data_IF_125451933347
#
_entry.id   IF_125451933347
#
_cell.length_a   1.000
_cell.length_b   1.000
_cell.length_c   1.000
_cell.angle_alpha   90.00
_cell.angle_beta   90.00
_cell.angle_gamma   90.00
#
_symmetry.space_group_name_H-M   'P 1'
#
loop_
_entity.id
_entity.type
_entity.pdbx_description
1 polymer ?
#
# COMPACT_ATOMS: atom_id res chain seq x y z
N UNK A 1 -58.79 63.16 -15.88
CA UNK A 1 -59.17 61.24 -15.34
C UNK A 1 -57.63 61.00 -15.20
N UNK A 2 -57.68 60.56 -13.86
CA UNK A 2 -56.23 60.18 -13.30
C UNK A 2 -56.01 58.74 -13.12
N UNK A 3 -55.41 57.80 -13.43
CA UNK A 3 -54.90 56.58 -13.18
C UNK A 3 -53.48 56.64 -12.58
N UNK A 4 -53.67 55.81 -11.10
CA UNK A 4 -52.78 55.89 -10.28
C UNK A 4 -51.67 54.40 -10.98
N UNK A 5 -50.55 54.16 -10.87
CA UNK A 5 -49.75 53.41 -11.43
C UNK A 5 -49.12 52.98 -9.67
N UNK A 6 -49.65 51.87 -9.19
CA UNK A 6 -48.64 51.68 -7.70
C UNK A 6 -47.41 50.52 -8.64
N UNK A 7 -46.59 51.28 -7.92
CA UNK A 7 -44.94 50.23 -8.07
C UNK A 7 -44.76 49.42 -7.22
N UNK A 8 -45.13 47.88 -7.22
CA UNK A 8 -44.83 46.92 -6.41
C UNK A 8 -43.50 46.08 -6.07
N UNK A 9 -42.93 46.51 -5.18
CA UNK A 9 -41.25 46.55 -4.61
C UNK A 9 -41.36 44.95 -4.61
N UNK A 10 -40.89 44.41 -5.86
CA UNK A 10 -40.39 42.76 -5.09
C UNK A 10 -39.13 42.89 -4.21
N UNK A 11 -39.34 42.59 -3.15
CA UNK A 11 -37.68 41.97 -2.28
C UNK A 11 -37.64 40.56 -2.53
N UNK A 12 -36.31 40.46 -3.75
CA UNK A 12 -35.59 39.06 -3.20
C UNK A 12 -34.82 39.16 -2.60
N UNK A 13 -35.20 37.78 -1.35
CA UNK A 13 -34.32 37.27 0.06
C UNK A 13 -33.36 36.24 -1.41
N UNK A 14 -32.05 36.88 -1.23
CA UNK A 14 -30.94 35.83 -1.58
C UNK A 14 -30.79 35.41 -0.31
N UNK A 15 -31.63 34.12 -0.18
CA UNK A 15 -30.94 32.95 0.67
C UNK A 15 -29.02 32.78 0.18
N UNK A 16 -28.20 32.76 0.59
CA UNK A 16 -27.29 32.08 0.91
C UNK A 16 -26.50 30.98 1.31
N UNK A 17 -26.85 30.02 0.41
CA UNK A 17 -26.40 28.65 1.28
C UNK A 17 -25.17 28.73 0.87
N UNK A 18 -24.54 28.48 2.38
CA UNK A 18 -23.47 28.27 2.58
C UNK A 18 -23.08 26.54 2.20
N UNK A 19 -22.71 26.17 1.02
CA UNK A 19 -21.96 25.15 0.43
C UNK A 19 -20.91 25.06 1.74
N UNK A 20 -21.13 24.39 2.48
CA UNK A 20 -20.42 23.49 3.66
C UNK A 20 -19.48 22.41 2.94
N UNK A 21 -18.15 22.91 2.27
CA UNK A 21 -17.34 21.63 1.75
C UNK A 21 -17.27 21.07 2.87
N UNK A 22 -17.43 19.33 3.02
CA UNK A 22 -16.65 18.67 3.64
C UNK A 22 -14.75 18.86 3.82
N UNK A 23 -14.76 19.44 4.59
CA UNK A 23 -13.23 19.17 5.07
C UNK A 23 -13.09 17.87 5.39
N UNK A 24 -12.30 17.25 4.24
CA UNK A 24 -11.87 15.67 5.05
C UNK A 24 -10.41 15.75 5.98
N UNK A 25 -10.85 16.44 7.15
CA UNK A 25 -10.07 16.10 8.14
C UNK A 25 -9.65 14.70 8.16
N UNK A 26 -8.27 14.63 7.92
CA UNK A 26 -7.26 13.56 8.01
C UNK A 26 -7.93 12.95 9.45
N UNK A 27 -8.38 11.87 9.68
CA UNK A 27 -8.78 11.81 10.88
C UNK A 27 -7.58 11.11 11.52
N UNK A 28 -7.25 12.60 12.59
CA UNK A 28 -5.80 12.48 13.34
C UNK A 28 -6.43 10.94 13.68
N UNK A 29 -5.69 10.05 14.04
CA UNK A 29 -5.61 8.79 15.47
C UNK A 29 -5.94 9.41 17.20
N UNK A 30 -7.24 9.94 16.84
CA UNK A 30 -7.64 10.03 18.01
C UNK A 30 -8.46 9.10 18.66
N UNK A 31 -7.88 7.60 18.94
CA UNK A 31 -8.55 6.49 19.71
C UNK A 31 -7.30 5.69 20.45
N UNK A 32 -6.54 6.02 21.42
CA UNK A 32 -5.99 6.04 22.46
C UNK A 32 -6.69 4.07 22.79
N UNK A 33 -7.58 3.73 22.49
CA UNK A 33 -8.30 2.63 22.22
C UNK A 33 -7.76 1.66 21.16
N UNK A 34 -7.64 1.99 20.21
CA UNK A 34 -7.57 1.37 18.48
C UNK A 34 -6.02 1.36 18.52
N UNK A 35 -5.32 2.37 19.54
CA UNK A 35 -3.75 2.36 19.42
C UNK A 35 -3.06 0.95 20.75
N UNK A 36 -4.00 0.64 21.27
CA UNK A 36 -3.24 0.15 21.91
C UNK A 36 -3.84 -1.58 21.60
N UNK A 37 -4.82 -1.54 21.12
CA UNK A 37 -5.56 -3.05 20.60
C UNK A 37 -4.51 -3.16 19.34
N UNK A 38 -3.75 -2.24 18.21
CA UNK A 38 -3.03 -3.07 17.72
C UNK A 38 -1.34 -3.50 17.99
N UNK A 39 -1.04 -2.57 19.44
CA UNK A 39 0.11 -2.88 20.24
C UNK A 39 -0.10 -4.23 21.06
N UNK A 40 -1.46 -4.59 21.32
CA UNK A 40 -1.57 -6.08 21.89
C UNK A 40 -1.97 -6.92 20.59
N UNK A 41 -2.07 -6.58 19.75
CA UNK A 41 -2.43 -7.67 18.63
C UNK A 41 -0.84 -7.64 17.96
N UNK A 42 -0.20 -6.91 17.98
CA UNK A 42 0.99 -7.16 17.36
C UNK A 42 2.21 -8.42 18.79
N UNK A 43 1.78 -7.64 19.98
CA UNK A 43 2.27 -8.51 20.90
C UNK A 43 1.58 -10.06 21.08
N UNK A 44 0.69 -10.07 20.88
CA UNK A 44 0.33 -11.32 20.33
C UNK A 44 0.84 -12.46 19.46
N UNK A 45 0.98 -11.72 17.96
CA UNK A 45 1.83 -12.23 16.79
C UNK A 45 3.31 -12.56 17.47
N UNK A 46 3.84 -11.66 18.48
CA UNK A 46 5.18 -12.23 18.53
C UNK A 46 5.54 -13.32 19.73
N UNK A 47 4.10 -13.52 20.60
CA UNK A 47 4.49 -14.61 21.61
C UNK A 47 3.94 -16.24 20.58
N UNK A 48 4.00 -15.92 19.64
CA UNK A 48 3.53 -17.53 19.17
C UNK A 48 4.70 -18.29 19.05
N UNK A 49 4.78 -18.79 19.60
CA UNK A 49 5.91 -20.08 19.11
C UNK A 49 5.53 -21.65 19.87
N UNK A 50 5.95 -22.34 18.76
CA UNK A 50 6.97 -22.03 17.65
C UNK A 50 6.47 -21.33 16.16
N UNK A 51 7.38 -20.36 16.04
CA UNK A 51 7.28 -18.96 14.71
C UNK A 51 5.87 -20.18 13.57
N UNK A 52 5.21 -19.40 13.19
CA UNK A 52 4.51 -20.09 12.05
C UNK A 52 3.95 -19.19 10.56
N UNK A 53 4.17 -19.53 9.92
CA UNK A 53 3.68 -18.56 8.64
C UNK A 53 2.45 -17.66 8.65
N UNK A 54 1.17 -18.53 9.23
CA UNK A 54 0.46 -17.80 9.67
C UNK A 54 -0.39 -17.96 11.13
N UNK A 55 -1.31 -17.10 11.72
CA UNK A 55 -1.80 -17.61 12.86
C UNK A 55 -3.19 -16.92 12.85
N UNK A 56 -4.26 -18.07 13.52
CA UNK A 56 -5.13 -17.30 13.81
C UNK A 56 -5.09 -17.43 15.26
N UNK A 57 -5.73 -15.70 16.26
CA UNK A 57 -6.23 -16.09 17.16
C UNK A 57 -7.48 -16.84 17.61
N UNK A 58 -7.17 -17.38 18.94
CA UNK A 58 -8.28 -18.41 19.14
C UNK A 58 -10.21 -17.90 19.22
N UNK A 59 -10.13 -16.41 19.75
CA UNK A 59 -11.32 -15.59 19.18
C UNK A 59 -11.46 -15.04 17.72
N UNK A 60 -10.68 -15.18 16.93
CA UNK A 60 -10.20 -15.12 15.60
C UNK A 60 -10.49 -13.55 14.89
N UNK A 61 -10.18 -12.99 15.51
CA UNK A 61 -10.07 -11.51 15.50
C UNK A 61 -8.39 -10.96 14.80
N UNK A 62 -7.55 -11.95 14.92
CA UNK A 62 -6.21 -11.46 15.06
C UNK A 62 -5.87 -12.82 14.13
N UNK A 63 -5.20 -12.29 12.74
CA UNK A 63 -4.48 -12.82 12.14
C UNK A 63 -3.10 -12.24 11.87
N UNK A 64 -2.14 -13.37 12.46
CA UNK A 64 -0.82 -12.73 12.45
C UNK A 64 0.11 -13.95 10.97
N UNK A 65 0.46 -12.48 10.17
CA UNK A 65 1.30 -13.03 9.26
C UNK A 65 2.77 -12.40 9.27
N UNK A 66 3.84 -13.81 9.43
CA UNK A 66 5.03 -13.53 9.96
C UNK A 66 6.11 -14.67 8.83
N UNK A 67 5.72 -14.32 7.38
CA UNK A 67 7.33 -14.77 6.46
C UNK A 67 6.68 -14.17 5.40
N UNK A 68 7.93 -15.04 4.17
CA UNK A 68 7.40 -14.27 2.93
C UNK A 68 6.45 -15.32 1.91
N UNK A 69 5.84 -14.53 1.12
CA UNK A 69 4.53 -15.21 0.32
C UNK A 69 5.20 -16.17 -0.25
N UNK A 70 5.27 -17.11 -0.15
CA UNK A 70 5.77 -18.39 -1.12
C UNK A 70 4.50 -18.94 -1.24
N UNK A 71 4.60 -20.10 -2.05
CA UNK A 71 3.41 -20.94 -2.88
C UNK A 71 3.12 -22.03 -1.92
N UNK A 72 3.66 -22.17 -0.95
CA UNK A 72 3.77 -23.17 0.02
C UNK A 72 2.61 -22.66 1.20
N UNK A 73 2.99 -21.86 1.19
CA UNK A 73 1.66 -20.50 2.38
C UNK A 73 0.04 -20.70 2.16
N UNK A 74 -0.16 -21.55 2.19
CA UNK A 74 -2.17 -21.58 2.84
C UNK A 74 -2.39 -19.85 3.92
N UNK A 75 -2.67 -19.22 2.63
CA UNK A 75 -3.04 -17.98 2.33
C UNK A 75 -5.16 -18.34 2.94
N UNK A 76 -5.82 -19.48 2.89
CA UNK A 76 -6.83 -18.76 2.75
C UNK A 76 -7.37 -19.44 4.30
N UNK A 77 -6.65 -19.84 5.37
CA UNK A 77 -6.70 -19.06 6.60
C UNK A 77 -7.91 -17.65 7.14
N UNK A 78 -7.22 -16.84 6.27
CA UNK A 78 -7.73 -15.60 6.39
C UNK A 78 -9.39 -15.49 5.91
N UNK A 79 -9.77 -15.99 5.37
CA UNK A 79 -11.32 -16.48 5.62
C UNK A 79 -11.80 -16.79 6.59
N UNK A 80 -10.76 -17.22 7.78
CA UNK A 80 -11.59 -17.39 8.80
C UNK A 80 -11.46 -16.03 10.11
N UNK A 81 -10.72 -15.76 9.82
CA UNK A 81 -10.59 -14.01 10.15
C UNK A 81 -12.20 -13.31 10.23
N UNK A 82 -12.49 -13.06 11.44
CA UNK A 82 -13.99 -12.04 11.58
C UNK A 82 -13.72 -10.79 11.27
N UNK A 83 -15.07 -10.62 10.16
CA UNK A 83 -15.15 -9.23 9.56
C UNK A 83 -14.71 -8.10 10.48
N UNK A 84 -13.67 -7.47 9.93
CA UNK A 84 -13.36 -6.28 10.78
C UNK A 84 -12.28 -6.29 11.42
N UNK A 85 -11.71 -7.55 11.22
CA UNK A 85 -10.36 -8.28 12.62
C UNK A 85 -8.96 -7.29 11.53
N UNK A 86 -8.63 -7.76 12.70
CA UNK A 86 -6.97 -7.49 13.12
C UNK A 86 -6.10 -8.47 11.58
N UNK A 87 -5.16 -8.06 10.55
CA UNK A 87 -4.36 -8.83 10.15
C UNK A 87 -3.05 -8.14 9.98
N UNK A 88 -2.38 -8.43 11.24
CA UNK A 88 -1.02 -8.41 11.59
C UNK A 88 -0.18 -8.71 11.05
N UNK A 89 0.93 -8.15 10.41
CA UNK A 89 2.00 -8.38 9.08
C UNK A 89 2.93 -7.93 9.59
N UNK A 90 4.33 -8.66 9.13
CA UNK A 90 5.46 -8.87 9.00
C UNK A 90 5.62 -9.31 7.78
N UNK A 91 6.67 -8.92 6.55
CA UNK A 91 6.68 -9.73 5.59
C UNK A 91 7.97 -9.12 4.53
N UNK A 92 9.00 -9.87 3.63
CA UNK A 92 9.73 -9.36 2.72
C UNK A 92 9.02 -9.37 1.67
N UNK A 93 7.80 -9.38 1.41
CA UNK A 93 7.01 -10.36 0.18
C UNK A 93 7.50 -11.21 -0.23
N UNK A 94 7.16 -11.48 -1.23
CA UNK A 94 7.58 -12.45 -2.57
C UNK A 94 6.30 -12.60 -3.40
N UNK A 95 6.13 -13.74 -3.70
CA UNK A 95 4.52 -14.09 -5.08
C UNK A 95 3.45 -12.93 -5.13
N UNK A 96 3.45 -12.36 -6.46
CA UNK A 96 2.52 -11.49 -6.66
C UNK A 96 0.83 -12.14 -6.68
N UNK A 97 1.30 -13.27 -7.09
CA UNK A 97 -0.05 -13.97 -7.01
C UNK A 97 -0.69 -14.58 -5.79
N UNK A 98 0.33 -14.87 -4.88
CA UNK A 98 -0.02 -15.17 -3.47
C UNK A 98 -0.72 -13.94 -2.73
N UNK A 99 0.02 -12.46 -2.70
CA UNK A 99 -0.27 -11.61 -2.24
C UNK A 99 -1.56 -10.98 -3.09
N UNK A 100 -1.54 -10.97 -4.14
CA UNK A 100 -3.22 -10.85 -4.75
C UNK A 100 -4.44 -11.71 -4.25
N UNK A 101 -4.14 -12.38 -4.19
CA UNK A 101 -4.99 -13.71 -3.09
C UNK A 101 -4.99 -13.57 -1.42
N UNK A 102 -3.91 -13.00 -1.12
CA UNK A 102 -4.15 -12.33 0.10
C UNK A 102 -4.95 -10.95 0.81
N UNK A 103 -4.61 -10.39 -0.62
CA UNK A 103 -5.77 -9.04 -1.10
C UNK A 103 -6.77 -8.93 -1.00
N UNK A 104 -7.07 -10.28 -1.13
CA UNK A 104 -8.67 -9.82 -2.06
C UNK A 104 -8.93 -10.55 -0.61
N UNK A 105 -8.63 -11.74 -0.05
CA UNK A 105 -9.03 -12.05 1.18
C UNK A 105 -9.25 -11.43 2.28
N UNK A 106 -8.21 -10.47 2.37
CA UNK A 106 -8.44 -8.96 3.43
C UNK A 106 -9.43 -7.70 3.00
N UNK A 107 -10.00 -7.83 1.81
CA UNK A 107 -11.03 -6.98 1.64
C UNK A 107 -12.39 -8.01 1.99
N UNK A 108 -12.59 -9.07 1.69
CA UNK A 108 -13.24 -9.88 1.83
C UNK A 108 -13.49 -9.92 3.13
N UNK A 109 -12.71 -9.92 4.42
CA UNK A 109 -12.51 -9.72 5.76
C UNK A 109 -12.93 -8.23 6.20
N UNK A 110 -12.86 -6.90 5.29
CA UNK A 110 -13.03 -5.93 5.81
C UNK A 110 -12.08 -5.98 6.89
N UNK A 111 -11.05 -6.69 7.03
CA UNK A 111 -10.10 -6.58 7.80
C UNK A 111 -8.90 -5.00 7.66
N UNK A 112 -8.15 -4.39 8.79
CA UNK A 112 -7.46 -3.70 9.54
C UNK A 112 -6.10 -4.22 9.06
N UNK A 113 -5.64 -3.79 8.66
CA UNK A 113 -3.50 -4.38 8.37
C UNK A 113 -3.05 -3.48 9.42
N UNK A 114 -2.44 -3.81 10.17
CA UNK A 114 -1.13 -3.67 10.65
C UNK A 114 -0.19 -4.08 10.79
N UNK A 115 0.98 -2.92 10.10
CA UNK A 115 2.29 -3.20 10.07
C UNK A 115 2.97 -3.24 11.41
N UNK A 116 4.07 -4.61 11.40
CA UNK A 116 5.34 -4.02 12.42
C UNK A 116 6.46 -4.58 11.63
N UNK A 117 6.91 -3.92 12.39
CA UNK A 117 9.12 -4.42 11.87
C UNK A 117 8.94 -3.98 10.43
N UNK A 118 8.60 -5.09 9.45
CA UNK A 118 8.61 -4.25 8.12
C UNK A 118 7.80 -4.85 7.01
N UNK A 119 7.36 -4.47 5.84
CA UNK A 119 6.45 -4.68 4.60
C UNK A 119 7.14 -4.51 3.62
N UNK A 120 7.81 -5.07 2.59
CA UNK A 120 8.23 -5.05 1.33
C UNK A 120 8.08 -5.86 0.41
N UNK A 121 8.10 -5.20 -0.90
CA UNK A 121 7.62 -5.57 -2.33
C UNK A 121 6.88 -5.90 -2.47
N UNK A 122 6.05 -7.12 -2.81
CA UNK A 122 4.59 -7.34 -3.20
C UNK A 122 3.24 -7.04 -1.54
N UNK A 123 4.20 -7.28 -0.37
CA UNK A 123 3.52 -6.75 0.38
C UNK A 123 3.46 -5.37 0.75
N UNK A 124 3.96 -4.59 0.37
CA UNK A 124 3.94 -2.88 0.26
C UNK A 124 3.24 -2.99 -1.09
N UNK A 125 3.17 -3.50 -1.84
CA UNK A 125 2.50 -3.18 -3.01
C UNK A 125 1.10 -3.39 -3.11
N UNK A 126 1.05 -4.84 -2.60
CA UNK A 126 -0.60 -5.23 -2.63
C UNK A 126 -1.08 -5.23 -1.15
N UNK A 127 -0.52 -5.65 0.15
CA UNK A 127 -1.07 -5.92 1.47
C UNK A 127 -1.66 -4.60 1.96
N UNK A 128 -0.18 -3.50 1.93
CA UNK A 128 -1.09 -2.22 2.76
C UNK A 128 -2.30 -1.36 1.90
N UNK A 129 -2.31 -1.59 0.66
CA UNK A 129 -3.12 -1.21 -0.35
C UNK A 129 -4.55 -1.69 -0.49
N UNK A 130 -4.59 -2.57 0.18
CA UNK A 130 -5.98 -3.32 -0.46
C UNK A 130 -7.01 -3.27 0.90
N UNK A 131 -6.62 -2.91 2.24
CA UNK A 131 -7.82 -2.37 2.87
C UNK A 131 -8.11 -1.20 2.84
N UNK A 132 -9.29 -0.84 3.09
CA UNK A 132 -9.76 0.50 3.50
C UNK A 132 -8.58 1.13 4.48
N UNK A 133 -8.48 0.41 5.10
CA UNK A 133 -7.48 1.28 6.72
C UNK A 133 -6.19 0.43 6.97
N UNK A 134 -5.05 0.96 6.73
CA UNK A 134 -3.65 0.45 7.05
C UNK A 134 -2.96 1.28 8.39
N UNK A 135 -2.98 0.62 8.80
CA UNK A 135 -1.62 0.94 9.94
C UNK A 135 -0.75 0.59 10.24
N UNK A 136 1.04 2.03 10.14
CA UNK A 136 1.94 1.35 10.01
C UNK A 136 2.26 1.70 11.34
N UNK A 137 2.53 0.84 12.02
CA UNK A 137 3.41 1.42 13.68
C UNK A 137 4.81 2.07 13.68
N UNK A 138 4.98 2.71 14.65
CA UNK A 138 6.46 3.08 14.82
C UNK A 138 7.17 2.18 14.97
N UNK A 139 8.57 2.79 14.14
CA UNK A 139 9.75 1.97 14.39
C UNK A 139 9.69 0.49 13.11
N UNK A 140 8.16 0.65 11.60
CA UNK A 140 8.20 -0.23 10.78
C UNK A 140 8.73 0.73 9.56
N UNK A 141 9.02 -0.53 8.89
CA UNK A 141 9.19 -0.05 7.12
C UNK A 141 8.60 -0.44 6.18
N UNK A 142 8.22 0.77 5.64
CA UNK A 142 7.61 -0.21 4.28
C UNK A 142 8.25 -0.01 3.09
N UNK A 143 9.03 -0.88 1.94
CA UNK A 143 10.10 -0.63 0.97
C UNK A 143 9.49 -1.74 0.02
N UNK A 144 9.76 -0.68 -1.07
CA UNK A 144 9.59 -1.10 -2.69
C UNK A 144 10.90 -1.63 -3.19
N UNK A 145 11.20 -2.23 -3.85
CA UNK A 145 12.15 -2.55 -4.88
C UNK A 145 11.34 -2.58 -6.10
N UNK A 146 12.47 -2.40 -7.35
CA UNK A 146 11.76 -3.10 -8.90
C UNK A 146 11.55 -4.51 -8.69
N UNK A 147 10.46 -4.65 -9.71
CA UNK A 147 10.56 -6.15 -9.70
C UNK A 147 11.61 -6.98 -10.18
N UNK A 148 12.39 -7.72 -10.39
CA UNK A 148 13.52 -8.05 -10.58
C UNK A 148 13.45 -8.05 -12.13
N UNK A 149 14.07 -6.94 -13.05
CA UNK A 149 14.19 -7.52 -14.30
C UNK A 149 15.52 -8.62 -14.33
N UNK A 150 15.86 -9.43 -15.44
CA UNK A 150 17.07 -9.87 -15.53
C UNK A 150 18.05 -9.06 -16.44
N UNK A 151 17.87 -8.03 -16.95
CA UNK A 151 18.93 -7.12 -17.70
C UNK A 151 18.63 -5.71 -16.79
N UNK A 152 19.33 -5.42 -16.31
CA UNK A 152 19.69 -3.73 -15.89
C UNK A 152 19.27 -2.71 -16.48
N UNK A 153 19.83 -3.36 -17.62
CA UNK A 153 19.72 -2.16 -19.13
C UNK A 153 18.53 -2.26 -20.03
N UNK A 154 17.89 -2.81 -19.22
CA UNK A 154 16.27 -2.61 -19.66
C UNK A 154 15.15 -2.16 -18.92
N UNK A 155 15.05 -0.80 -19.07
CA UNK A 155 13.98 -0.34 -18.22
C UNK A 155 12.71 -1.10 -18.00
N UNK A 156 12.01 -1.40 -16.85
CA UNK A 156 10.93 -1.67 -16.74
C UNK A 156 10.37 -0.52 -17.46
N UNK A 157 9.19 -1.00 -18.47
CA UNK A 157 7.82 -0.04 -18.37
C UNK A 157 6.55 -1.21 -18.32
N UNK A 158 5.82 -0.40 -17.08
CA UNK A 158 4.76 -0.31 -16.24
C UNK A 158 3.54 -0.03 -16.86
N UNK A 159 2.69 -0.14 -18.18
CA UNK A 159 1.67 0.77 -18.11
C UNK A 159 0.11 -0.08 -18.44
N UNK A 160 -1.27 0.50 -18.38
CA UNK A 160 -1.90 -0.33 -18.41
C UNK A 160 -2.43 -0.60 -19.89
N UNK A 161 -2.57 -2.02 -19.99
CA UNK A 161 -3.59 -2.06 -21.91
C UNK A 161 -5.09 -1.84 -20.91
N UNK A 162 -5.85 -1.14 -21.90
CA UNK A 162 -7.13 -1.00 -21.73
C UNK A 162 -7.71 -1.35 -22.73
N UNK A 163 -9.03 -1.96 -22.18
CA UNK A 163 -10.23 -2.83 -23.60
C UNK A 163 -10.57 -1.45 -24.34
N UNK A 164 -11.30 -1.60 -25.50
CA UNK A 164 -11.95 -0.36 -26.40
C UNK A 164 -13.37 0.27 -25.51
N UNK A 165 -13.80 -0.20 -24.20
CA UNK A 165 -14.52 -0.11 -23.13
C UNK A 165 -14.27 0.69 -21.98
N UNK A 166 -12.61 1.05 -22.06
CA UNK A 166 -11.68 1.94 -20.62
C UNK A 166 -11.32 0.72 -19.93
N UNK A 167 -11.76 -0.10 -19.31
CA UNK A 167 -11.44 -1.14 -18.14
C UNK A 167 -10.31 -1.74 -18.52
N UNK A 168 -9.57 -2.89 -17.71
CA UNK A 168 -8.29 -2.91 -17.39
C UNK A 168 -8.14 -4.21 -17.86
N UNK A 169 -7.23 -4.49 -19.31
CA UNK A 169 -6.68 -5.80 -19.47
C UNK A 169 -5.73 -6.56 -18.91
N UNK A 170 -4.93 -5.71 -18.34
CA UNK A 170 -3.48 -6.14 -17.90
C UNK A 170 -2.61 -4.88 -17.93
N UNK A 171 -1.19 -5.23 -17.08
CA UNK A 171 0.06 -4.42 -17.61
C UNK A 171 1.12 -4.46 -18.46
N UNK A 172 1.78 -3.65 -19.42
CA UNK A 172 2.56 -3.83 -20.25
C UNK A 172 3.51 -3.67 -19.84
N UNK A 173 4.57 -4.51 -19.38
CA UNK A 173 6.24 -4.56 -18.98
C UNK A 173 6.65 -4.48 -20.57
N UNK A 174 7.72 -3.65 -20.56
CA UNK A 174 8.80 -3.63 -21.78
C UNK A 174 10.14 -4.03 -21.00
N UNK A 175 10.90 -4.63 -21.86
CA UNK A 175 10.20 -5.45 -23.02
C UNK A 175 10.04 -6.97 -22.45
N UNK A 176 8.61 -7.00 -22.49
CA UNK A 176 8.23 -8.30 -22.02
C UNK A 176 8.37 -9.35 -23.00
N UNK A 177 9.01 -10.67 -22.59
CA UNK A 177 8.68 -11.74 -23.57
C UNK A 177 7.14 -11.72 -23.52
N UNK A 178 6.73 -11.96 -24.57
CA UNK A 178 5.29 -12.66 -24.63
C UNK A 178 5.24 -14.15 -24.55
N UNK A 179 4.70 -14.53 -23.51
CA UNK A 179 4.44 -16.18 -24.06
C UNK A 179 4.80 -16.58 -22.64
N UNK A 180 4.09 -16.48 -21.36
CA UNK A 180 3.86 -17.10 -20.42
C UNK A 180 2.67 -17.14 -19.72
N UNK A 181 2.00 -17.96 -19.94
CA UNK A 181 0.48 -18.07 -19.32
C UNK A 181 0.57 -17.31 -17.86
N UNK A 182 1.48 -17.82 -17.31
CA UNK A 182 1.14 -17.30 -15.69
C UNK A 182 1.68 -15.87 -15.60
N UNK A 183 2.93 -15.37 -16.11
CA UNK A 183 2.85 -13.80 -16.47
C UNK A 183 1.67 -12.84 -16.67
N UNK A 184 1.12 -13.30 -17.91
CA UNK A 184 -0.25 -12.96 -18.47
C UNK A 184 -1.40 -12.52 -17.14
N UNK A 185 -1.42 -13.67 -16.93
CA UNK A 185 -2.56 -14.04 -15.64
C UNK A 185 -2.37 -13.03 -14.42
N UNK A 186 -0.95 -13.22 -14.02
CA UNK A 186 -0.64 -12.33 -12.94
C UNK A 186 -0.77 -10.66 -13.11
N UNK A 187 0.00 -10.33 -14.49
CA UNK A 187 -0.64 -9.07 -15.07
C UNK A 187 -2.10 -8.29 -15.06
N UNK A 188 -2.74 -9.26 -15.61
CA UNK A 188 -4.30 -8.93 -16.17
C UNK A 188 -4.88 -8.54 -14.12
N UNK A 189 -4.65 -9.76 -13.22
CA UNK A 189 -5.26 -9.74 -11.91
C UNK A 189 -4.60 -8.50 -11.07
N UNK A 190 -3.36 -7.90 -11.04
CA UNK A 190 -2.41 -7.00 -10.54
C UNK A 190 -2.64 -5.83 -11.18
N UNK A 191 -3.21 -5.50 -12.14
CA UNK A 191 -4.04 -4.67 -13.23
C UNK A 191 -5.33 -4.26 -12.89
N UNK A 192 -6.13 -5.11 -12.44
CA UNK A 192 -7.40 -5.02 -12.25
C UNK A 192 -7.60 -4.54 -10.27
N UNK A 193 -6.37 -4.86 -9.22
CA UNK A 193 -5.78 -4.88 -8.36
C UNK A 193 -5.82 -3.08 -8.34
N UNK A 194 -4.81 -3.15 -9.23
CA UNK A 194 -4.27 -1.36 -9.22
C UNK A 194 -5.70 -0.45 -9.74
N UNK A 195 -6.36 -0.96 -10.67
CA UNK A 195 -7.64 -0.41 -10.92
C UNK A 195 -8.66 0.44 -10.16
N UNK A 196 -9.34 -1.16 -9.35
CA UNK A 196 -9.76 -1.06 -8.29
C UNK A 196 -9.76 -0.32 -7.28
N UNK A 197 -8.60 -0.14 -6.33
CA UNK A 197 -7.86 0.29 -5.10
C UNK A 197 -7.09 1.97 -5.87
N UNK A 198 -7.60 2.24 -7.04
CA UNK A 198 -7.12 3.78 -7.76
C UNK A 198 -5.95 4.02 -7.76
N UNK A 199 -4.91 3.01 -7.55
CA UNK A 199 -3.17 3.09 -7.58
C UNK A 199 -2.58 3.63 -9.17
N UNK A 200 -2.53 4.37 -9.07
CA UNK A 200 -1.23 4.56 -10.28
C UNK A 200 -0.35 3.49 -10.39
N UNK A 201 -0.08 2.84 -11.72
CA UNK A 201 1.09 1.80 -12.16
C UNK A 201 2.18 2.31 -11.57
N UNK A 202 2.55 3.54 -12.45
CA UNK A 202 3.67 4.84 -11.98
C UNK A 202 4.21 4.40 -10.22
N UNK A 203 3.60 4.70 -9.34
CA UNK A 203 3.61 4.24 -8.42
C UNK A 203 4.37 3.39 -7.20
N UNK A 204 3.80 2.42 -8.32
CA UNK A 204 4.76 1.17 -7.33
C UNK A 204 5.80 0.37 -8.45
N UNK A 205 6.01 1.55 -9.19
CA UNK A 205 7.52 1.73 -9.89
C UNK A 205 8.45 2.55 -9.20
N UNK A 206 9.81 2.73 -9.23
CA UNK A 206 10.32 3.63 -8.65
C UNK A 206 9.51 5.12 -8.94
N UNK A 207 9.36 5.81 -7.85
CA UNK A 207 8.24 6.87 -8.01
C UNK A 207 9.08 7.73 -8.92
N UNK A 208 8.39 8.52 -9.58
CA UNK A 208 8.92 9.52 -10.48
C UNK A 208 9.67 10.63 -10.31
N UNK A 209 10.28 10.51 -8.49
CA UNK A 209 11.57 11.06 -8.15
C UNK A 209 12.58 10.85 -8.65
N UNK A 210 12.87 11.85 -9.47
CA UNK A 210 14.52 12.19 -9.99
C UNK A 210 15.42 11.82 -9.38
N UNK A 211 15.36 11.98 -8.12
CA UNK A 211 15.68 11.59 -7.02
C UNK A 211 16.04 10.25 -7.10
N UNK A 212 15.09 9.57 -6.34
CA UNK A 212 15.25 8.05 -6.05
C UNK A 212 15.93 7.42 -7.37
N UNK A 213 15.64 7.98 -9.10
CA UNK A 213 15.70 6.87 -10.03
C UNK A 213 17.22 7.49 -10.29
N UNK A 214 17.42 8.82 -10.00
CA UNK A 214 19.51 8.73 -10.10
C UNK A 214 19.84 8.01 -9.03
N UNK A 215 19.69 7.86 -7.99
CA UNK A 215 20.40 7.27 -6.83
C UNK A 215 20.28 6.00 -7.13
N UNK A 216 19.12 5.59 -7.50
CA UNK A 216 19.16 3.97 -7.93
C UNK A 216 20.34 3.74 -9.13
N UNK A 217 20.21 4.68 -10.24
CA UNK A 217 21.19 4.19 -11.26
C UNK A 217 22.70 4.50 -10.39
N UNK A 218 22.89 5.40 -9.85
CA UNK A 218 24.20 5.67 -9.38
C UNK A 218 24.69 4.30 -8.24
N UNK A 219 23.98 4.40 -7.29
CA UNK A 219 24.14 2.84 -6.79
C UNK A 219 23.81 1.53 -7.48
N UNK A 220 23.64 1.13 -8.73
CA UNK A 220 23.86 0.12 -9.75
C UNK A 220 25.05 0.52 -10.12
N UNK A 221 25.25 1.50 -10.74
CA UNK A 221 26.73 1.83 -11.20
C UNK A 221 27.93 1.43 -10.27
N UNK A 222 27.67 1.55 -8.82
CA UNK A 222 28.95 1.52 -7.92
C UNK A 222 28.85 -0.16 -7.95
N UNK A 223 27.25 -0.95 -7.79
CA UNK A 223 27.41 -2.00 -6.92
C UNK A 223 26.94 -2.93 -8.46
N UNK A 224 26.41 -3.01 -8.85
CA UNK A 224 26.36 -3.66 -10.10
C UNK A 224 25.28 -4.50 -9.87
N UNK A 225 24.29 -4.18 -8.76
CA UNK A 225 23.26 -4.79 -8.38
C UNK A 225 21.86 -4.02 -8.11
N UNK A 226 20.81 -4.16 -8.62
CA UNK A 226 19.67 -3.85 -8.61
C UNK A 226 18.45 -3.66 -7.80
N UNK A 227 18.32 -5.37 -7.30
CA UNK A 227 17.76 -6.46 -6.45
C UNK A 227 17.78 -5.81 -5.32
N UNK A 228 19.13 -5.38 -4.48
CA UNK A 228 19.57 -5.39 -3.18
C UNK A 228 19.29 -3.50 -2.97
N UNK A 229 18.24 -3.22 -4.10
CA UNK A 229 17.98 -1.45 -3.25
C UNK A 229 16.60 -1.19 -2.95
N UNK A 230 16.58 -1.13 -1.72
CA UNK A 230 14.86 -0.73 -1.53
C UNK A 230 15.05 0.61 -1.45
N UNK A 231 13.80 1.09 -1.66
CA UNK A 231 13.59 2.57 -1.28
C UNK A 231 12.34 2.95 -0.49
N UNK A 232 11.92 3.88 0.28
CA UNK A 232 10.67 3.60 1.03
C UNK A 232 10.34 5.81 0.91
N UNK A 233 9.22 5.92 0.66
CA UNK A 233 8.74 7.19 0.41
C UNK A 233 8.57 7.94 1.87
N UNK A 234 8.27 9.20 1.52
CA UNK A 234 7.75 10.29 2.70
C UNK A 234 6.54 9.66 3.24
N UNK A 235 5.71 9.44 4.26
CA UNK A 235 4.37 9.49 4.50
C UNK A 235 3.02 10.19 3.43
N UNK A 236 3.75 11.67 3.45
CA UNK A 236 2.79 12.46 2.63
C UNK A 236 2.54 12.25 1.13
N UNK A 237 3.10 11.36 0.74
CA UNK A 237 2.51 11.16 -0.78
C UNK A 237 1.51 9.86 -0.49
N UNK A 238 1.12 9.17 0.26
CA UNK A 238 0.37 8.32 0.16
C UNK A 238 -0.76 8.60 -0.04
N UNK A 239 -1.61 9.67 0.51
CA UNK A 239 -3.09 10.22 0.04
C UNK A 239 -2.99 10.89 -1.37
N UNK A 240 -2.54 10.43 -1.81
CA UNK A 240 -1.73 11.32 -2.99
C UNK A 240 -1.79 9.85 -4.73
N UNK A 241 -1.28 8.72 -3.97
CA UNK A 241 -0.73 7.56 -4.35
C UNK A 241 -1.22 6.23 -4.28
N UNK A 242 -2.45 6.13 -3.01
CA UNK A 242 -3.35 5.41 -2.86
C UNK A 242 -4.52 5.69 -2.28
N UNK A 243 -5.63 4.40 -2.76
CA UNK A 243 -7.01 5.19 -1.88
C UNK A 243 -7.48 4.58 -0.43
N UNK A 244 -6.11 3.86 -0.22
CA UNK A 244 -6.25 3.07 1.04
C UNK A 244 -6.13 4.29 2.12
N UNK A 245 -6.67 4.40 2.84
CA UNK A 245 -6.19 5.48 4.18
C UNK A 245 -4.80 4.47 5.20
N UNK A 246 -3.87 5.01 4.70
CA UNK A 246 -2.32 4.32 5.46
C UNK A 246 -2.36 5.23 6.36
N UNK A 247 -1.78 4.85 7.63
CA UNK A 247 -1.78 6.03 8.86
C UNK A 247 -0.15 5.12 8.95
N UNK A 248 0.62 6.56 9.12
CA UNK A 248 1.98 6.21 9.40
C UNK A 248 2.44 6.57 11.17
N UNK A 249 2.52 5.81 12.19
CA UNK A 249 3.00 6.25 13.57
C UNK A 249 4.93 6.25 13.30
N UNK A 250 4.67 7.87 13.37
CA UNK A 250 6.37 8.02 13.78
C UNK A 250 7.18 7.71 13.19
N UNK A 251 6.95 7.84 11.67
CA UNK A 251 7.64 7.36 10.59
C UNK A 251 8.92 7.56 10.13
N UNK A 252 9.92 7.59 9.71
CA UNK A 252 11.15 8.09 9.60
C UNK A 252 11.04 9.02 8.53
N UNK A 253 11.67 10.25 8.36
CA UNK A 253 11.68 11.73 7.87
C UNK A 253 12.90 11.73 7.04
N UNK A 254 13.99 10.93 7.37
CA UNK A 254 15.28 11.24 7.00
C UNK A 254 15.45 9.93 6.59
N UNK A 255 16.79 10.23 5.52
CA UNK A 255 17.68 9.07 5.31
C UNK A 255 18.08 8.38 6.50
N UNK A 256 18.93 9.18 7.51
CA UNK A 256 19.45 8.65 8.85
C UNK A 256 19.02 8.09 9.87
N UNK A 257 17.32 8.59 9.93
CA UNK A 257 16.47 7.75 10.55
C UNK A 257 15.92 6.53 9.85
N UNK A 258 16.37 6.36 8.27
CA UNK A 258 15.76 5.30 8.11
C UNK A 258 16.62 3.70 8.15
N UNK A 259 17.90 4.55 8.23
CA UNK A 259 19.04 3.89 8.21
C UNK A 259 19.36 3.38 9.63
N UNK A 260 18.56 4.26 10.47
CA UNK A 260 18.61 3.49 12.08
C UNK A 260 17.68 2.62 12.21
N UNK A 261 16.74 2.72 11.53
CA UNK A 261 15.56 1.66 12.12
C UNK A 261 16.08 0.69 10.96
N UNK A 262 16.35 0.43 9.89
CA UNK A 262 17.07 -0.99 9.37
C UNK A 262 18.30 -1.41 10.16
N UNK A 263 18.96 -0.67 10.33
CA UNK A 263 20.06 -1.38 11.25
C UNK A 263 19.79 -2.21 12.69
N UNK A 264 18.29 -1.36 13.45
CA UNK A 264 18.00 -2.19 14.37
C UNK A 264 16.97 -3.31 13.69
N UNK A 265 16.20 -3.46 12.53
CA UNK A 265 15.70 -4.67 12.44
C UNK A 265 16.66 -5.45 11.76
N UNK A 266 17.92 -5.43 11.46
CA UNK A 266 19.34 -6.68 10.88
C UNK A 266 18.75 -6.45 9.43
N UNK A 267 18.15 -4.81 8.69
CA UNK A 267 18.37 -5.05 7.14
C UNK A 267 19.33 -4.77 6.44
N UNK A 268 20.02 -5.38 5.82
CA UNK A 268 21.22 -5.15 5.18
C UNK A 268 21.11 -4.52 3.76
N UNK A 269 20.10 -4.59 3.12
CA UNK A 269 19.65 -4.24 1.63
C UNK A 269 20.04 -2.50 2.00
N UNK A 270 20.47 -1.74 0.85
CA UNK A 270 20.66 -0.48 0.66
C UNK A 270 19.47 0.45 0.41
N UNK A 271 18.53 0.91 1.44
CA UNK A 271 17.65 1.71 1.00
C UNK A 271 17.57 3.09 0.94
N UNK A 272 17.04 3.45 0.22
CA UNK A 272 16.56 4.97 -0.30
C UNK A 272 15.44 5.51 0.51
N UNK A 273 15.06 6.76 1.05
CA UNK A 273 14.56 7.75 1.23
C UNK A 273 14.15 8.65 0.27
N UNK A 274 12.96 8.68 -0.30
CA UNK A 274 12.43 9.89 -0.82
C UNK A 274 11.79 10.76 -0.16
N UNK A 275 12.79 12.08 0.35
CA UNK A 275 12.00 13.11 0.95
C UNK A 275 10.69 13.50 1.19
#
# INVERSE_FOLDING_TARGET
MAHWFQKGWLLISLMSAVLSAPTGVARALDDASDRESYDRAVSYCRSIWPPRAMTLSPDKRIMCFDTTMLPEVDVSLTKALELGGLFVIRSTGGREDKALELADLIRERHATVVVYDYCFSACAEFIITAPDQTYVLKDALVLWHNPQSSDPARPYCAFLKTSRDGGPRGLRRGPCREGSDTVEYSSARQARFLWERAIDPSSVMPPDSIYVRRRVASLYAETGVDHDILWTLNPRYYPRLFKANIVFEAYPQSQEEVDAVAARLGITAKIIYDP
#
